data_IF_054784021401
#
_entry.id   IF_054784021401
#
_cell.length_a   1.000
_cell.length_b   1.000
_cell.length_c   1.000
_cell.angle_alpha   90.00
_cell.angle_beta   90.00
_cell.angle_gamma   90.00
#
_symmetry.space_group_name_H-M   'P 1'
#
loop_
_entity.id
_entity.type
_entity.pdbx_description
1 polymer ?
#
# COMPACT_ATOMS: atom_id res chain seq x y z
N UNK A 1 -12.27 -46.19 37.85
CA UNK A 1 -12.45 -45.35 38.88
C UNK A 1 -12.30 -43.77 38.43
N UNK A 2 -13.83 -43.41 39.09
CA UNK A 2 -14.58 -42.54 39.58
C UNK A 2 -14.43 -41.10 39.06
N UNK A 3 -15.39 -40.87 39.10
CA UNK A 3 -15.73 -39.07 38.92
C UNK A 3 -15.46 -38.32 39.94
N UNK A 4 -15.03 -37.23 39.89
CA UNK A 4 -15.47 -36.44 40.92
C UNK A 4 -15.25 -34.99 40.29
N UNK A 5 -16.89 -34.66 40.40
CA UNK A 5 -17.21 -33.05 39.82
C UNK A 5 -16.67 -32.33 41.05
N UNK A 6 -16.68 -30.91 40.91
CA UNK A 6 -16.21 -29.99 42.06
C UNK A 6 -17.23 -28.59 41.74
N UNK A 7 -17.98 -28.47 41.89
CA UNK A 7 -18.82 -27.34 42.15
C UNK A 7 -18.39 -26.29 43.00
N UNK A 8 -18.41 -24.79 42.35
CA UNK A 8 -18.69 -23.74 43.51
C UNK A 8 -19.91 -22.99 43.20
N UNK A 9 -20.37 -22.06 44.39
CA UNK A 9 -21.40 -21.19 43.80
C UNK A 9 -20.76 -19.64 44.32
N UNK A 10 -21.31 -18.90 43.74
CA UNK A 10 -22.19 -17.80 43.72
C UNK A 10 -21.54 -16.69 44.58
N UNK A 11 -21.39 -15.58 44.56
CA UNK A 11 -21.81 -13.94 45.58
C UNK A 11 -22.81 -13.14 44.60
N UNK A 12 -23.74 -12.96 44.74
CA UNK A 12 -24.75 -11.73 44.18
C UNK A 12 -23.88 -10.83 45.27
N UNK A 13 -24.20 -9.52 44.98
CA UNK A 13 -24.21 -7.98 45.73
C UNK A 13 -25.17 -7.78 44.96
N UNK A 14 -26.42 -7.00 45.96
CA UNK A 14 -27.33 -6.09 45.27
C UNK A 14 -27.03 -5.10 46.03
N UNK A 15 -27.89 -3.68 46.36
CA UNK A 15 -28.30 -2.63 46.61
C UNK A 15 -26.92 -1.77 46.01
N UNK A 16 -27.74 -0.10 46.14
CA UNK A 16 -28.67 0.65 45.90
C UNK A 16 -29.27 1.69 45.01
N UNK A 17 -30.57 2.00 44.45
CA UNK A 17 -31.43 3.01 44.74
C UNK A 17 -30.70 4.36 45.45
N UNK A 18 -30.94 5.68 44.66
CA UNK A 18 -31.56 6.65 43.87
C UNK A 18 -31.29 7.90 43.53
N UNK A 19 -31.02 8.41 42.49
CA UNK A 19 -31.85 10.00 43.09
C UNK A 19 -32.00 10.70 41.74
N UNK A 20 -33.78 10.62 41.25
CA UNK A 20 -34.15 11.53 40.14
C UNK A 20 -33.66 13.30 40.06
N UNK A 21 -33.40 13.71 38.96
CA UNK A 21 -33.84 15.11 38.75
C UNK A 21 -34.10 15.57 37.29
N UNK A 22 -35.32 15.86 37.18
CA UNK A 22 -35.87 15.85 36.03
C UNK A 22 -35.55 17.02 35.13
N UNK A 23 -36.01 17.04 33.75
CA UNK A 23 -36.51 17.74 32.76
C UNK A 23 -36.46 17.36 31.17
N UNK A 24 -37.29 17.23 30.74
CA UNK A 24 -37.44 17.39 28.92
C UNK A 24 -38.05 16.39 28.25
N UNK A 25 -39.25 16.18 27.76
CA UNK A 25 -38.94 15.72 26.18
C UNK A 25 -38.10 16.38 25.30
N UNK A 26 -37.14 16.28 24.84
CA UNK A 26 -36.52 16.64 23.96
C UNK A 26 -36.71 15.21 22.54
N UNK A 27 -38.07 15.32 21.64
CA UNK A 27 -38.57 14.53 20.64
C UNK A 27 -36.97 14.42 19.91
N UNK A 28 -35.97 13.84 20.10
CA UNK A 28 -35.25 13.43 19.57
C UNK A 28 -35.91 12.56 18.35
N UNK A 29 -35.89 13.27 17.12
CA UNK A 29 -36.04 13.17 16.00
C UNK A 29 -35.31 11.83 15.42
N UNK A 30 -36.07 10.95 15.51
CA UNK A 30 -35.49 9.65 14.75
C UNK A 30 -35.56 9.63 13.71
N UNK A 31 -33.68 10.64 13.36
CA UNK A 31 -33.37 10.75 12.13
C UNK A 31 -33.36 9.56 11.15
N UNK A 32 -34.35 9.50 10.56
CA UNK A 32 -34.63 8.38 9.45
C UNK A 32 -33.22 8.90 8.78
N UNK A 33 -32.21 7.84 8.60
CA UNK A 33 -31.53 7.57 8.20
C UNK A 33 -31.57 7.06 6.79
N UNK A 34 -32.10 8.39 5.51
CA UNK A 34 -32.02 7.83 4.66
C UNK A 34 -30.98 7.21 4.03
N UNK A 35 -31.34 5.92 3.69
CA UNK A 35 -30.13 4.90 3.41
C UNK A 35 -30.35 5.21 2.01
N UNK A 36 -29.14 6.34 1.34
CA UNK A 36 -28.85 6.79 0.14
C UNK A 36 -28.71 5.56 -0.75
N UNK A 37 -29.71 4.61 -1.55
CA UNK A 37 -29.83 3.96 -2.45
C UNK A 37 -29.05 4.33 -3.20
N UNK A 38 -27.50 3.82 -3.22
CA UNK A 38 -26.63 4.08 -4.33
C UNK A 38 -27.16 3.40 -5.16
N UNK A 39 -27.47 4.34 -6.37
CA UNK A 39 -28.27 3.43 -7.58
C UNK A 39 -26.83 2.88 -8.43
N UNK A 40 -26.56 1.82 -9.11
CA UNK A 40 -25.50 1.38 -9.50
C UNK A 40 -25.24 1.94 -10.90
N UNK A 41 -24.19 2.48 -11.28
CA UNK A 41 -24.23 2.88 -12.19
C UNK A 41 -24.30 2.09 -13.53
N UNK A 42 -24.52 2.08 -14.71
CA UNK A 42 -24.52 1.67 -15.60
C UNK A 42 -23.27 1.65 -16.81
N UNK A 43 -22.65 0.74 -17.13
CA UNK A 43 -21.43 0.74 -17.87
C UNK A 43 -22.23 1.04 -19.06
N UNK A 44 -21.24 2.44 -20.04
CA UNK A 44 -21.37 3.11 -21.07
C UNK A 44 -21.43 1.86 -22.00
N UNK A 45 -22.29 1.25 -23.36
CA UNK A 45 -22.02 0.59 -24.45
C UNK A 45 -20.62 0.87 -24.61
N UNK A 46 -19.87 2.14 -25.17
CA UNK A 46 -18.92 2.44 -25.54
C UNK A 46 -17.33 3.58 -24.89
N UNK A 47 -16.91 3.64 -24.86
CA UNK A 47 -16.15 4.80 -24.32
C UNK A 47 -16.12 5.49 -24.53
N UNK A 48 -16.37 6.89 -24.28
CA UNK A 48 -15.85 8.11 -25.16
C UNK A 48 -14.82 8.90 -25.64
N UNK A 49 -15.17 9.47 -26.54
CA UNK A 49 -13.84 10.11 -26.82
C UNK A 49 -12.85 11.02 -26.06
N UNK A 50 -13.45 11.43 -24.98
CA UNK A 50 -12.81 12.24 -24.06
C UNK A 50 -12.33 11.25 -23.21
N UNK A 51 -13.24 10.05 -22.45
CA UNK A 51 -12.48 9.43 -21.24
C UNK A 51 -11.38 8.58 -21.92
N UNK A 52 -11.32 8.33 -23.39
CA UNK A 52 -10.08 7.43 -24.12
C UNK A 52 -8.79 8.43 -24.14
N UNK A 53 -9.37 9.75 -24.34
CA UNK A 53 -8.30 10.85 -23.90
C UNK A 53 -7.76 11.03 -23.18
N UNK A 54 -7.95 11.30 -21.61
CA UNK A 54 -7.78 11.03 -20.44
C UNK A 54 -7.11 10.37 -19.86
N UNK A 55 -7.22 8.91 -19.97
CA UNK A 55 -6.43 6.95 -19.76
C UNK A 55 -5.08 7.56 -21.20
N UNK A 56 -5.18 7.48 -22.33
CA UNK A 56 -3.97 7.86 -22.91
C UNK A 56 -3.32 9.15 -22.67
N UNK A 57 -3.14 10.06 -21.78
CA UNK A 57 -2.52 11.22 -21.10
C UNK A 57 -2.14 10.36 -19.83
N UNK A 58 -2.57 9.74 -19.15
CA UNK A 58 -2.37 9.25 -17.90
C UNK A 58 -1.43 8.41 -18.40
N UNK A 59 -1.31 6.83 -19.65
CA UNK A 59 -0.19 6.37 -19.88
C UNK A 59 0.75 7.05 -20.75
N UNK A 60 0.22 8.15 -21.31
CA UNK A 60 1.52 8.93 -21.92
C UNK A 60 2.78 9.60 -20.77
N UNK A 61 2.07 9.96 -19.57
CA UNK A 61 2.22 10.25 -18.58
C UNK A 61 3.22 9.06 -17.65
N UNK A 62 2.80 8.45 -17.45
CA UNK A 62 3.09 7.05 -16.98
C UNK A 62 4.40 6.67 -18.05
N UNK A 63 4.63 6.61 -19.20
CA UNK A 63 5.02 6.00 -19.87
C UNK A 63 6.76 7.60 -19.86
N UNK A 64 6.84 8.54 -19.69
CA UNK A 64 7.40 9.49 -19.59
C UNK A 64 8.56 9.32 -20.46
N UNK A 65 9.87 8.89 -20.58
CA UNK A 65 10.99 9.03 -21.86
C UNK A 65 11.27 7.52 -21.94
N UNK A 66 10.54 6.32 -21.01
CA UNK A 66 10.58 5.50 -21.72
C UNK A 66 9.46 5.08 -22.56
N UNK A 67 9.77 4.78 -24.13
CA UNK A 67 9.46 4.67 -25.16
C UNK A 67 8.80 3.67 -25.22
N UNK A 68 8.98 2.28 -24.28
CA UNK A 68 7.98 1.41 -24.57
C UNK A 68 7.43 1.05 -23.10
N UNK A 69 7.30 1.71 -22.18
CA UNK A 69 6.39 1.67 -21.60
C UNK A 69 4.77 2.13 -21.80
N UNK A 70 4.25 1.71 -21.54
CA UNK A 70 2.52 1.61 -21.95
C UNK A 70 2.28 1.86 -23.38
N UNK A 71 3.09 1.08 -23.93
CA UNK A 71 3.10 1.28 -25.60
C UNK A 71 2.76 -0.74 -25.91
N UNK A 72 1.40 -1.06 -26.38
CA UNK A 72 0.26 -0.19 -26.50
C UNK A 72 -0.44 -0.01 -25.31
N UNK A 73 -1.27 0.45 -25.44
CA UNK A 73 -2.46 0.80 -24.59
C UNK A 73 -3.65 0.53 -24.93
N UNK A 74 -4.03 -0.45 -24.23
CA UNK A 74 -4.91 -1.60 -24.55
C UNK A 74 -6.64 -1.45 -23.63
N UNK A 75 -7.65 -0.75 -24.55
CA UNK A 75 -8.78 -0.48 -24.13
C UNK A 75 -9.32 -1.37 -23.25
N UNK A 76 -9.70 -1.80 -22.23
CA UNK A 76 -11.11 -3.14 -21.90
C UNK A 76 -12.34 -2.64 -22.76
N UNK A 77 -12.91 -3.28 -23.38
CA UNK A 77 -14.37 -3.00 -24.11
C UNK A 77 -15.49 -3.52 -22.57
N UNK A 78 -16.39 -1.67 -22.41
CA UNK A 78 -17.41 -2.14 -21.59
C UNK A 78 -17.50 -3.45 -21.56
N UNK A 79 -18.21 -4.13 -22.62
CA UNK A 79 -19.15 -5.39 -22.77
C UNK A 79 -18.47 -6.73 -21.50
N UNK A 80 -16.37 -6.68 -21.62
CA UNK A 80 -16.03 -7.46 -21.49
C UNK A 80 -16.23 -6.99 -19.90
N UNK A 81 -16.34 -5.84 -19.26
CA UNK A 81 -16.56 -5.63 -18.07
C UNK A 81 -17.80 -5.93 -17.19
N UNK A 82 -19.11 -5.89 -17.76
CA UNK A 82 -20.44 -6.01 -17.76
C UNK A 82 -20.86 -7.16 -16.59
N UNK A 83 -20.22 -8.55 -17.05
CA UNK A 83 -20.54 -9.83 -16.31
C UNK A 83 -19.63 -9.71 -14.86
N UNK A 84 -17.92 -9.13 -14.97
CA UNK A 84 -17.58 -8.94 -13.68
C UNK A 84 -18.81 -7.80 -12.57
N UNK A 85 -18.98 -7.14 -13.19
CA UNK A 85 -19.64 -5.79 -12.46
C UNK A 85 -21.23 -6.71 -11.92
N UNK A 86 -21.70 -7.32 -12.56
CA UNK A 86 -23.47 -7.93 -12.12
C UNK A 86 -22.53 -9.07 -11.15
N UNK A 87 -21.83 -9.93 -11.54
CA UNK A 87 -20.93 -11.12 -10.55
C UNK A 87 -20.79 -10.37 -9.48
N UNK A 88 -20.05 -9.33 -9.05
CA UNK A 88 -19.52 -8.78 -8.23
C UNK A 88 -20.36 -7.56 -7.11
N UNK A 89 -21.37 -7.32 -8.03
CA UNK A 89 -22.44 -5.86 -7.56
C UNK A 89 -21.40 -4.96 -7.27
N UNK A 90 -20.68 -4.18 -7.92
CA UNK A 90 -19.75 -3.10 -8.16
C UNK A 90 -20.97 -1.92 -8.95
N UNK A 91 -20.99 -1.08 -7.87
CA UNK A 91 -21.67 0.28 -8.66
C UNK A 91 -21.34 1.06 -9.05
N UNK A 92 -20.14 1.40 -8.87
CA UNK A 92 -19.32 2.97 -9.88
C UNK A 92 -18.72 1.98 -10.64
N UNK A 93 -19.45 2.50 -12.34
CA UNK A 93 -18.47 2.42 -13.51
C UNK A 93 -17.65 3.51 -14.32
N UNK A 94 -15.98 3.32 -14.66
CA UNK A 94 -15.57 3.96 -14.61
C UNK A 94 -16.34 4.75 -15.74
N UNK A 95 -15.24 5.86 -16.79
CA UNK A 95 -15.64 6.52 -17.76
C UNK A 95 -15.02 5.84 -18.83
N UNK A 96 -13.70 5.20 -18.48
CA UNK A 96 -12.88 4.65 -19.60
C UNK A 96 -11.94 3.45 -18.60
N UNK A 97 -11.82 2.48 -19.11
CA UNK A 97 -10.60 1.08 -18.53
C UNK A 97 -9.84 0.78 -19.62
N UNK A 98 -8.53 1.12 -19.13
CA UNK A 98 -7.44 0.32 -20.35
C UNK A 98 -5.93 -0.59 -19.13
N UNK A 99 -5.50 -1.52 -19.97
CA UNK A 99 -4.41 -1.90 -19.59
C UNK A 99 -3.26 -1.39 -20.66
N UNK A 100 -2.46 -1.00 -19.65
CA UNK A 100 -0.44 -1.12 -20.53
C UNK A 100 0.59 -1.38 -19.47
N UNK A 101 1.62 -2.09 -20.44
CA UNK A 101 2.68 -2.72 -19.48
C UNK A 101 3.49 -1.49 -19.43
N UNK A 102 4.49 -1.37 -17.98
CA UNK A 102 5.48 -0.79 -17.82
C UNK A 102 5.98 -1.16 -16.43
N UNK A 103 7.10 -0.45 -16.00
CA UNK A 103 8.36 -1.51 -14.89
C UNK A 103 7.81 -2.40 -14.92
N UNK A 104 7.84 -3.55 -15.68
CA UNK A 104 7.73 -4.73 -15.72
C UNK A 104 6.84 -5.60 -14.55
N UNK A 105 5.72 -4.61 -15.00
CA UNK A 105 4.07 -4.45 -14.63
C UNK A 105 3.25 -4.63 -15.28
N UNK A 106 2.11 -4.94 -15.51
CA UNK A 106 0.65 -4.79 -16.45
C UNK A 106 -0.16 -3.71 -15.66
N UNK A 107 -0.34 -2.97 -15.93
CA UNK A 107 -1.01 -1.51 -15.51
C UNK A 107 -2.61 -1.48 -15.93
N UNK A 108 -3.83 -1.44 -15.06
CA UNK A 108 -5.11 -1.08 -15.18
C UNK A 108 -5.01 0.02 -14.67
N UNK A 109 -5.16 0.91 -15.73
CA UNK A 109 -5.69 2.94 -15.53
C UNK A 109 -7.06 2.88 -15.99
N UNK A 110 -7.77 3.19 -14.85
CA UNK A 110 -9.47 3.38 -14.91
C UNK A 110 -9.32 4.99 -14.75
N UNK A 111 -10.59 5.98 -15.52
CA UNK A 111 -10.83 7.02 -14.77
C UNK A 111 -12.39 7.04 -14.13
N UNK A 112 -12.38 8.39 -13.89
CA UNK A 112 -13.81 8.54 -12.90
C UNK A 112 -14.39 9.91 -12.78
N UNK A 113 -15.53 10.27 -12.85
CA UNK A 113 -16.24 11.41 -13.04
C UNK A 113 -15.85 12.50 -11.63
N UNK A 114 -15.71 12.02 -10.37
CA UNK A 114 -15.34 12.31 -9.34
C UNK A 114 -14.62 11.65 -8.08
N UNK A 115 -13.40 12.03 -7.70
CA UNK A 115 -13.07 11.16 -6.67
C UNK A 115 -13.42 10.50 -5.59
N UNK A 116 -14.96 10.62 -5.28
CA UNK A 116 -15.50 9.93 -4.34
C UNK A 116 -15.86 8.63 -5.48
N UNK A 117 -16.56 8.59 -7.10
CA UNK A 117 -16.39 7.62 -7.58
C UNK A 117 -15.10 6.59 -7.56
N UNK A 118 -14.12 7.11 -7.70
CA UNK A 118 -12.80 7.09 -7.90
C UNK A 118 -12.29 5.77 -6.62
N UNK A 119 -12.64 6.46 -5.06
CA UNK A 119 -12.01 5.66 -4.06
C UNK A 119 -13.06 5.00 -3.62
N UNK A 120 -14.39 4.75 -4.46
CA UNK A 120 -15.70 3.55 -4.38
C UNK A 120 -15.32 2.71 -4.74
N UNK A 121 -14.96 2.76 -6.14
CA UNK A 121 -14.54 2.00 -6.60
C UNK A 121 -13.14 0.89 -6.43
N UNK A 122 -12.19 1.71 -6.09
CA UNK A 122 -10.92 1.09 -5.25
C UNK A 122 -11.34 -0.01 -4.31
N UNK A 123 -12.42 0.77 -3.16
CA UNK A 123 -12.59 0.01 -2.26
C UNK A 123 -13.69 -1.20 -2.42
N UNK A 124 -14.67 -1.01 -3.54
CA UNK A 124 -15.61 -2.14 -3.69
C UNK A 124 -14.87 -3.26 -4.26
N UNK A 125 -14.03 -2.93 -5.56
CA UNK A 125 -13.30 -3.72 -6.19
C UNK A 125 -12.81 -4.55 -5.06
N UNK A 126 -11.94 -4.31 -4.25
CA UNK A 126 -10.93 -5.06 -3.34
C UNK A 126 -11.81 -5.25 -2.60
N UNK A 127 -12.59 -4.65 -2.12
CA UNK A 127 -13.29 -6.00 -1.04
C UNK A 127 -13.87 -6.85 -1.66
N UNK A 128 -14.50 -7.17 -2.64
CA UNK A 128 -15.56 -7.74 -3.80
C UNK A 128 -14.32 -9.00 -3.86
N UNK A 129 -13.34 -9.00 -4.02
CA UNK A 129 -12.44 -9.58 -4.09
C UNK A 129 -11.96 -10.67 -2.74
N UNK A 130 -11.55 -9.80 -2.22
CA UNK A 130 -11.29 -10.18 -1.09
C UNK A 130 -12.30 -10.92 -0.22
N UNK A 131 -13.85 -10.95 -0.10
CA UNK A 131 -14.81 -11.81 0.05
C UNK A 131 -14.93 -13.21 -0.72
N UNK A 132 -14.56 -13.26 -1.78
CA UNK A 132 -14.20 -14.32 -2.44
C UNK A 132 -13.50 -15.11 -2.72
N UNK A 133 -12.12 -14.28 -2.42
CA UNK A 133 -10.81 -15.24 -2.02
C UNK A 133 -10.81 -15.71 -0.42
N UNK A 134 -10.93 -15.35 0.24
CA UNK A 134 -12.04 -15.86 2.00
C UNK A 134 -13.01 -16.92 1.49
N UNK A 135 -14.06 -16.77 0.90
CA UNK A 135 -15.00 -17.99 0.67
C UNK A 135 -14.01 -19.24 0.18
N UNK A 136 -13.04 -19.49 -0.62
CA UNK A 136 -12.30 -20.66 -0.52
C UNK A 136 -11.31 -20.79 -0.53
N UNK A 137 -10.78 -19.87 0.67
CA UNK A 137 -9.67 -19.91 1.69
C UNK A 137 -8.66 -19.87 0.95
N UNK A 138 -8.63 -18.89 -0.79
CA UNK A 138 -6.86 -18.57 -1.81
C UNK A 138 -6.38 -17.11 -0.45
N UNK A 139 -4.93 -17.51 -0.79
CA UNK A 139 -4.45 -16.54 -0.51
C UNK A 139 -3.98 -15.20 -1.61
N UNK A 140 -4.50 -14.32 -1.64
CA UNK A 140 -4.39 -13.25 -2.70
C UNK A 140 -3.16 -12.43 -2.22
N UNK A 141 -2.38 -11.91 -3.35
CA UNK A 141 -1.40 -11.07 -2.73
C UNK A 141 -2.06 -9.51 -2.41
N UNK A 142 -1.64 -8.46 -1.74
CA UNK A 142 -2.35 -7.59 -1.40
C UNK A 142 -2.42 -6.34 -3.02
N UNK A 143 -3.77 -5.80 -3.31
CA UNK A 143 -3.89 -4.69 -4.48
C UNK A 143 -2.87 -3.74 -4.05
N UNK A 144 -2.11 -3.42 -5.07
CA UNK A 144 -1.61 -1.91 -5.16
C UNK A 144 -1.89 -1.31 -6.24
N UNK A 145 -2.21 0.11 -5.49
CA UNK A 145 -3.08 0.97 -6.04
C UNK A 145 -2.11 2.73 -6.04
N UNK A 146 -2.47 2.91 -7.73
CA UNK A 146 -2.00 4.13 -7.24
C UNK A 146 -3.42 5.20 -7.96
N UNK A 147 -3.42 6.47 -6.90
CA UNK A 147 -4.66 7.14 -7.04
C UNK A 147 -3.98 8.52 -6.99
N UNK A 148 -5.04 9.19 -7.41
CA UNK A 148 -5.16 10.88 -8.00
C UNK A 148 -6.09 11.62 -8.60
N UNK A 149 -5.51 12.99 -8.92
CA UNK A 149 -6.34 13.83 -9.86
C UNK A 149 -5.45 14.66 -10.47
N UNK A 150 -5.44 14.69 -11.86
CA UNK A 150 -4.85 15.87 -12.63
C UNK A 150 -5.92 16.57 -13.26
N UNK A 151 -5.28 17.19 -13.64
CA UNK A 151 -6.04 18.72 -14.18
C UNK A 151 -7.42 18.08 -15.26
N UNK A 152 -8.62 18.04 -14.60
CA UNK A 152 -9.70 17.44 -15.16
C UNK A 152 -9.91 15.69 -15.15
N UNK A 153 -9.12 14.71 -14.68
CA UNK A 153 -9.35 13.50 -14.52
C UNK A 153 -9.53 12.87 -13.49
N UNK A 154 -10.19 12.72 -12.26
CA UNK A 154 -9.96 11.24 -11.37
C UNK A 154 -9.33 9.99 -11.80
N UNK A 155 -8.46 9.71 -11.18
CA UNK A 155 -8.11 8.13 -11.90
C UNK A 155 -7.72 7.12 -10.63
N UNK A 156 -7.72 5.85 -10.94
CA UNK A 156 -6.76 4.92 -10.18
C UNK A 156 -6.05 4.12 -11.14
N UNK A 157 -4.61 3.72 -10.75
CA UNK A 157 -4.12 2.35 -11.58
C UNK A 157 -3.88 1.51 -10.52
N UNK A 158 -4.06 0.17 -11.05
CA UNK A 158 -4.08 -1.14 -10.47
C UNK A 158 -2.80 -2.09 -10.94
N UNK A 159 -1.58 -2.02 -10.17
CA UNK A 159 -0.67 -2.85 -10.73
C UNK A 159 -0.35 -3.88 -9.75
N UNK A 160 0.60 -5.14 -10.52
CA UNK A 160 0.95 -6.38 -10.05
C UNK A 160 2.10 -6.31 -8.48
N UNK A 161 2.56 -5.36 -8.49
CA UNK A 161 3.57 -4.54 -7.66
C UNK A 161 3.54 -3.30 -7.12
N UNK A 162 3.72 -3.25 -5.70
CA UNK A 162 4.03 -2.22 -5.26
C UNK A 162 4.76 -1.19 -5.82
N UNK A 163 6.23 -1.47 -6.18
CA UNK A 163 7.20 -0.58 -6.82
C UNK A 163 6.97 0.13 -8.27
N UNK A 164 6.53 -0.88 -9.06
CA UNK A 164 5.47 -0.20 -10.39
C UNK A 164 4.38 0.97 -10.28
N UNK A 165 3.55 0.19 -8.52
CA UNK A 165 2.54 1.63 -8.42
C UNK A 165 3.16 3.14 -7.94
N UNK A 166 4.45 2.62 -6.89
CA UNK A 166 4.89 3.32 -6.39
C UNK A 166 5.38 4.58 -7.38
N UNK A 167 5.84 4.10 -8.47
CA UNK A 167 6.71 4.81 -10.04
C UNK A 167 5.29 5.45 -10.59
N UNK A 168 4.39 4.82 -10.64
CA UNK A 168 3.46 5.33 -11.12
C UNK A 168 2.49 6.85 -10.16
N UNK A 169 2.21 6.68 -9.51
CA UNK A 169 2.07 7.50 -8.44
C UNK A 169 2.68 8.71 -8.40
N UNK A 170 4.45 8.32 -7.81
CA UNK A 170 5.04 9.05 -8.20
C UNK A 170 4.85 10.01 -9.81
N UNK A 171 5.18 9.46 -10.71
CA UNK A 171 4.74 9.99 -12.22
C UNK A 171 3.70 11.06 -12.74
N UNK A 172 2.59 10.49 -12.07
CA UNK A 172 1.32 10.98 -11.94
C UNK A 172 1.20 12.27 -10.34
N UNK A 173 2.09 12.30 -10.18
CA UNK A 173 1.95 13.22 -9.10
C UNK A 173 0.08 12.68 -7.92
N UNK A 174 -0.16 11.44 -8.00
CA UNK A 174 -0.76 10.43 -7.12
C UNK A 174 -0.28 10.34 -5.55
N UNK A 175 -1.06 9.50 -5.03
CA UNK A 175 -0.78 8.67 -3.74
C UNK A 175 -0.90 7.46 -3.92
N UNK A 176 0.09 6.30 -3.69
CA UNK A 176 -0.14 4.94 -3.80
C UNK A 176 -0.54 4.23 -2.23
N UNK A 177 -1.52 3.33 -2.39
CA UNK A 177 -2.14 2.81 -1.05
C UNK A 177 -1.98 0.86 -1.83
N UNK A 178 -2.04 0.43 -0.12
CA UNK A 178 -2.12 -0.96 -0.43
C UNK A 178 -2.94 -1.51 0.42
N UNK A 179 -4.54 -2.02 -0.51
CA UNK A 179 -5.47 -2.92 0.18
C UNK A 179 -5.20 -4.36 0.44
N UNK A 180 -5.20 -4.45 1.60
CA UNK A 180 -4.89 -6.20 1.52
C UNK A 180 -6.39 -6.93 2.52
N UNK A 181 -6.59 -8.05 1.96
CA UNK A 181 -7.60 -8.79 2.73
C UNK A 181 -7.69 -9.43 3.86
N UNK A 182 -8.66 -9.10 5.10
CA UNK A 182 -8.85 -9.19 6.23
C UNK A 182 -8.14 -10.45 6.80
N UNK A 183 -8.07 -11.56 6.08
CA UNK A 183 -7.28 -12.85 6.35
C UNK A 183 -6.23 -13.24 6.07
N UNK A 184 -5.41 -12.00 5.22
CA UNK A 184 -4.50 -12.12 4.58
C UNK A 184 -3.49 -10.55 5.02
N UNK A 185 -3.87 -9.77 6.16
CA UNK A 185 -3.24 -8.94 6.28
C UNK A 185 -1.81 -8.90 6.61
N UNK A 186 -0.90 -9.68 6.75
CA UNK A 186 0.49 -10.26 7.11
C UNK A 186 1.12 -10.23 5.42
N UNK A 187 0.45 -10.19 4.53
CA UNK A 187 0.79 -10.28 2.95
C UNK A 187 1.09 -8.79 2.92
N UNK A 188 2.14 -8.05 2.67
CA UNK A 188 2.67 -6.68 2.80
C UNK A 188 3.07 -6.08 3.90
N UNK A 189 3.43 -4.90 3.55
CA UNK A 189 3.99 -4.18 4.73
C UNK A 189 3.12 -2.86 5.53
N UNK A 190 3.41 -2.87 6.67
CA UNK A 190 2.57 -2.32 7.75
C UNK A 190 2.68 -0.78 7.32
N UNK A 191 1.14 0.02 7.11
CA UNK A 191 1.16 1.62 7.29
C UNK A 191 2.21 2.42 8.23
N UNK A 192 2.43 2.07 9.28
CA UNK A 192 3.12 2.97 10.40
C UNK A 192 4.77 2.86 9.70
N UNK A 193 5.14 1.31 9.02
CA UNK A 193 6.73 1.16 8.90
C UNK A 193 6.39 1.72 7.54
N UNK A 194 5.39 1.68 6.62
CA UNK A 194 5.27 2.59 4.80
C UNK A 194 5.87 3.94 5.27
N UNK A 195 4.99 5.09 5.89
CA UNK A 195 5.20 5.84 6.11
C UNK A 195 6.38 6.52 7.34
N UNK A 196 7.02 5.90 7.88
CA UNK A 196 8.20 6.13 8.40
C UNK A 196 9.63 5.76 7.13
N UNK A 197 9.87 4.70 6.61
CA UNK A 197 10.37 4.77 5.40
C UNK A 197 10.02 5.53 4.29
N UNK A 198 9.17 6.47 3.85
CA UNK A 198 9.48 6.99 2.68
C UNK A 198 9.76 8.39 3.43
N UNK A 199 9.47 8.67 4.76
CA UNK A 199 9.87 10.05 5.17
C UNK A 199 11.43 10.25 5.58
N UNK A 200 11.87 8.89 5.89
CA UNK A 200 13.51 8.59 5.74
C UNK A 200 13.76 8.57 3.92
N UNK A 201 13.43 8.05 3.28
CA UNK A 201 13.70 8.12 2.04
C UNK A 201 13.90 9.21 1.53
N UNK A 202 13.19 10.43 1.37
CA UNK A 202 12.82 11.87 1.28
C UNK A 202 13.68 12.76 1.99
N UNK A 203 14.34 12.49 3.32
CA UNK A 203 14.84 13.16 4.21
C UNK A 203 16.67 13.12 3.52
N UNK A 204 16.49 11.52 2.96
CA UNK A 204 17.97 11.42 2.79
C UNK A 204 18.08 11.97 1.23
N UNK A 205 17.05 11.75 0.15
CA UNK A 205 17.00 12.87 -0.76
C UNK A 205 17.38 14.28 -0.67
N UNK A 206 17.06 14.70 -0.02
CA UNK A 206 16.87 16.49 0.22
C UNK A 206 18.16 16.71 1.11
N UNK A 207 18.92 15.49 1.70
CA UNK A 207 20.23 15.49 1.80
C UNK A 207 21.12 15.79 0.43
N UNK A 208 20.86 15.41 -1.14
CA UNK A 208 21.45 15.67 -2.11
C UNK A 208 22.16 14.39 -2.44
N UNK A 209 21.68 13.29 -1.50
CA UNK A 209 21.98 11.64 -1.98
C UNK A 209 20.96 11.47 -2.83
N UNK A 210 21.52 11.26 -4.38
CA UNK A 210 20.90 10.43 -4.95
C UNK A 210 20.11 9.30 -5.11
N UNK A 211 19.03 8.64 -5.03
CA UNK A 211 18.46 7.44 -4.70
C UNK A 211 17.61 7.43 -5.46
N UNK A 212 17.89 7.09 -6.93
CA UNK A 212 16.95 6.88 -8.08
C UNK A 212 16.24 5.67 -7.96
N UNK A 213 14.75 5.82 -8.33
CA UNK A 213 13.61 5.05 -8.56
C UNK A 213 13.58 4.38 -6.97
N UNK A 214 13.63 5.04 -5.71
CA UNK A 214 13.39 4.44 -4.29
C UNK A 214 11.97 3.98 -4.81
N UNK A 215 11.91 2.48 -4.28
CA UNK A 215 10.81 2.00 -3.98
C UNK A 215 10.63 1.15 -2.64
N UNK A 216 9.35 0.58 -2.56
CA UNK A 216 9.04 0.18 -1.69
C UNK A 216 9.34 -1.43 -2.15
N UNK A 217 10.36 -2.34 -1.22
CA UNK A 217 10.19 -4.04 -1.68
C UNK A 217 8.61 -4.48 -1.89
N UNK A 218 9.16 -5.80 -2.26
CA UNK A 218 8.19 -6.55 -2.03
C UNK A 218 8.05 -7.28 -0.48
N UNK A 219 7.23 -7.88 0.48
CA UNK A 219 7.44 -8.31 1.51
C UNK A 219 7.60 -10.01 1.60
N UNK A 220 7.21 -10.40 0.20
CA UNK A 220 7.59 -11.55 -0.15
C UNK A 220 9.07 -11.81 -0.58
N UNK A 221 9.55 -10.78 -1.52
CA UNK A 221 10.79 -10.94 -1.47
C UNK A 221 11.83 -10.56 -0.79
N UNK A 222 11.62 -10.10 0.52
CA UNK A 222 12.44 -10.11 1.77
C UNK A 222 12.38 -11.28 2.07
N UNK A 223 11.26 -11.72 2.20
CA UNK A 223 10.92 -13.28 2.96
C UNK A 223 11.28 -14.49 2.20
N UNK A 224 11.93 -14.21 0.95
CA UNK A 224 12.33 -15.62 -0.42
C UNK A 224 13.01 -16.40 0.43
N UNK A 225 13.31 -17.42 0.71
CA UNK A 225 13.66 -18.70 1.70
C UNK A 225 13.69 -18.35 3.11
N UNK A 226 12.78 -17.38 3.54
CA UNK A 226 12.89 -17.42 4.75
C UNK A 226 11.31 -17.42 5.54
N UNK A 227 10.56 -18.24 5.19
CA UNK A 227 9.56 -18.48 5.81
C UNK A 227 8.91 -18.69 7.22
N UNK A 228 8.28 -17.44 7.88
CA UNK A 228 7.68 -17.80 9.66
C UNK A 228 8.78 -16.30 10.31
N UNK A 229 10.17 -16.08 9.25
CA UNK A 229 11.00 -15.36 10.08
C UNK A 229 9.98 -13.45 10.03
N UNK A 230 10.65 -12.90 11.63
CA UNK A 230 10.34 -11.61 11.66
C UNK A 230 10.81 -10.82 10.70
N UNK A 231 9.76 -9.79 10.18
CA UNK A 231 10.36 -8.40 8.53
C UNK A 231 10.67 -7.57 9.90
N UNK A 232 10.88 -6.62 9.13
CA UNK A 232 10.55 -4.75 9.21
C UNK A 232 9.23 -5.12 9.07
N UNK A 233 8.23 -3.78 9.57
CA UNK A 233 7.46 -3.32 9.24
C UNK A 233 7.13 -2.79 8.15
N UNK A 234 8.28 -2.18 7.34
CA UNK A 234 8.65 -1.97 5.64
C UNK A 234 9.86 -2.39 5.31
N UNK A 235 10.20 -2.11 4.39
CA UNK A 235 11.20 -2.01 4.00
C UNK A 235 11.43 -1.41 2.34
N UNK A 236 12.55 -0.31 2.05
CA UNK A 236 12.53 0.33 0.63
C UNK A 236 13.48 0.30 0.14
N UNK A 237 14.03 0.08 -0.85
CA UNK A 237 15.16 0.11 -1.81
C UNK A 237 15.47 1.20 -2.48
N UNK A 238 16.78 1.93 -3.23
CA UNK A 238 16.61 2.74 -4.31
C UNK A 238 18.60 2.64 -4.96
N UNK A 239 18.94 2.77 -5.66
CA UNK A 239 20.17 2.45 -6.37
C UNK A 239 20.56 4.08 -6.25
N UNK A 240 22.25 3.67 -5.34
CA UNK A 240 23.04 5.26 -5.35
C UNK A 240 23.58 5.42 -7.03
N UNK A 241 24.16 6.98 -7.41
CA UNK A 241 24.84 7.26 -8.56
C UNK A 241 26.05 6.09 -8.93
N UNK A 242 25.97 5.45 -7.72
CA UNK A 242 27.84 4.81 -8.17
C UNK A 242 26.97 3.29 -8.16
N UNK A 243 25.50 3.00 -8.27
CA UNK A 243 24.83 1.46 -8.76
C UNK A 243 24.96 0.56 -7.21
N UNK A 244 25.26 1.66 -6.28
CA UNK A 244 25.47 1.08 -5.09
C UNK A 244 23.81 0.82 -4.63
N UNK A 245 23.55 -0.08 -3.58
CA UNK A 245 21.75 -0.46 -3.26
C UNK A 245 22.18 0.32 -1.30
N UNK A 246 21.13 0.89 -1.72
CA UNK A 246 20.71 1.63 -0.58
C UNK A 246 19.25 1.44 0.07
N UNK A 247 18.83 1.17 1.21
CA UNK A 247 18.26 0.52 1.99
C UNK A 247 17.53 1.14 3.06
N UNK A 248 16.31 1.47 3.41
CA UNK A 248 15.54 1.80 4.60
C UNK A 248 14.31 1.02 4.80
N UNK A 249 14.68 0.74 6.11
CA UNK A 249 13.56 -0.05 6.98
C UNK A 249 13.15 0.16 8.20
N UNK A 250 11.71 0.33 8.32
CA UNK A 250 10.67 0.87 9.54
C UNK A 250 10.36 -0.19 10.41
N UNK A 251 10.39 -0.14 11.54
CA UNK A 251 9.93 -0.97 12.65
C UNK A 251 9.03 -0.63 13.20
N UNK A 252 8.46 -1.45 14.21
CA UNK A 252 7.12 -0.91 15.02
C UNK A 252 6.88 -2.41 15.92
N UNK A 253 6.06 -2.63 17.05
CA UNK A 253 5.88 -3.40 18.25
C UNK A 253 5.83 -4.52 17.24
N UNK A 254 6.33 -5.77 17.74
CA UNK A 254 6.18 -6.84 16.70
C UNK A 254 6.65 -7.68 15.70
N UNK A 255 7.77 -6.47 14.77
CA UNK A 255 8.66 -6.43 14.03
C UNK A 255 10.14 -6.82 14.24
N UNK A 256 10.79 -7.30 13.41
CA UNK A 256 12.61 -8.13 13.99
C UNK A 256 13.07 -6.86 14.57
N UNK A 257 14.10 -7.22 15.50
CA UNK A 257 14.58 -6.03 15.64
C UNK A 257 15.85 -5.49 14.95
N UNK A 258 16.29 -3.93 15.26
CA UNK A 258 17.19 -3.02 14.39
C UNK A 258 18.53 -4.12 14.26
N UNK A 259 18.98 -4.58 14.79
CA UNK A 259 20.04 -5.48 14.81
C UNK A 259 19.74 -6.20 14.11
N UNK A 260 18.78 -7.61 14.72
CA UNK A 260 18.75 -8.59 13.19
C UNK A 260 18.85 -8.12 11.74
N UNK A 261 17.92 -7.14 11.94
CA UNK A 261 17.77 -6.43 10.22
C UNK A 261 18.97 -6.12 9.58
N UNK A 262 20.25 -4.91 10.53
CA UNK A 262 21.49 -4.98 10.49
C UNK A 262 22.07 -5.70 10.10
N UNK A 263 22.50 -6.79 10.97
CA UNK A 263 23.17 -8.15 10.41
C UNK A 263 23.08 -9.31 9.29
N UNK A 264 21.42 -9.07 9.12
CA UNK A 264 21.11 -9.65 7.88
C UNK A 264 21.58 -9.42 6.88
N UNK A 265 21.16 -7.54 6.76
CA UNK A 265 21.75 -7.01 5.33
C UNK A 265 22.75 -6.73 5.65
N UNK A 266 23.69 -6.84 6.29
CA UNK A 266 25.35 -6.79 6.38
C UNK A 266 25.98 -8.15 6.59
N UNK A 267 25.53 -9.13 6.56
CA UNK A 267 25.58 -10.10 6.49
C UNK A 267 25.27 -10.68 5.12
N UNK A 268 24.78 -10.13 4.08
CA UNK A 268 24.66 -10.64 2.42
C UNK A 268 26.06 -10.16 2.33
N UNK A 269 26.43 -11.10 1.21
CA UNK A 269 27.77 -10.59 0.71
C UNK A 269 27.77 -9.84 -0.38
N UNK A 270 26.28 -9.77 -1.05
CA UNK A 270 26.23 -8.84 -2.27
C UNK A 270 26.38 -7.59 -1.89
N UNK A 271 25.53 -7.03 -0.79
CA UNK A 271 25.68 -6.09 -0.19
C UNK A 271 26.75 -5.40 0.58
N UNK A 272 27.84 -6.38 1.17
CA UNK A 272 29.09 -6.18 1.62
C UNK A 272 30.10 -6.48 0.92
N UNK A 273 29.94 -6.55 -0.88
CA UNK A 273 30.74 -6.67 -1.55
C UNK A 273 31.27 -5.18 -1.99
N UNK A 274 30.49 -3.91 -1.23
CA UNK A 274 31.09 -2.70 -1.41
C UNK A 274 30.97 -2.38 0.32
N UNK A 275 32.07 -1.38 0.36
CA UNK A 275 31.67 -1.05 1.91
C UNK A 275 30.49 0.06 2.04
N UNK A 276 29.77 -0.66 3.04
CA UNK A 276 28.37 -0.34 3.53
C UNK A 276 28.36 -0.12 4.65
N UNK A 277 27.40 0.94 5.11
CA UNK A 277 27.35 1.15 6.71
C UNK A 277 25.70 1.85 7.06
N UNK A 278 25.52 1.11 8.33
CA UNK A 278 24.11 1.27 8.90
C UNK A 278 23.83 2.69 9.53
N UNK A 279 22.91 2.64 9.47
CA UNK A 279 22.77 4.55 9.96
C UNK A 279 21.16 4.48 11.12
N UNK A 280 20.92 4.59 11.91
CA UNK A 280 20.28 3.89 13.17
C UNK A 280 19.12 5.07 13.63
N UNK A 281 18.29 5.28 13.72
CA UNK A 281 17.14 5.88 13.91
C UNK A 281 16.40 5.30 15.10
N UNK A 282 15.43 6.01 15.46
CA UNK A 282 14.64 5.37 17.13
C UNK A 282 13.60 4.44 16.37
N UNK A 283 12.92 4.37 15.47
CA UNK A 283 12.28 3.26 14.73
C UNK A 283 12.73 2.86 13.12
N UNK A 284 13.72 3.28 12.68
CA UNK A 284 14.25 2.98 11.41
C UNK A 284 15.51 2.81 11.00
N UNK A 285 15.93 2.22 10.04
CA UNK A 285 17.19 1.89 10.01
C UNK A 285 17.44 2.12 8.58
N UNK A 286 18.82 2.83 8.31
CA UNK A 286 19.70 2.87 6.68
C UNK A 286 20.52 2.12 6.46
N UNK A 287 21.07 1.42 5.03
CA UNK A 287 22.16 0.64 4.98
C UNK A 287 22.38 1.31 3.73
N UNK A 288 23.56 2.26 3.94
CA UNK A 288 23.98 3.02 2.29
C UNK A 288 25.18 3.02 2.47
N UNK A 289 25.99 2.99 1.66
CA UNK A 289 27.60 3.21 0.94
C UNK A 289 28.45 3.86 2.05
N UNK A 290 29.15 3.69 2.70
CA UNK A 290 29.91 4.04 3.17
C UNK A 290 30.18 5.46 3.53
N UNK A 291 30.81 6.04 2.12
CA UNK A 291 30.83 7.19 1.94
C UNK A 291 29.97 7.88 2.29
N UNK A 292 28.37 7.92 1.89
CA UNK A 292 27.38 8.71 1.83
C UNK A 292 26.73 8.63 3.68
N UNK A 293 27.33 7.78 4.21
CA UNK A 293 27.11 7.39 5.33
C UNK A 293 26.70 8.61 6.41
N UNK A 294 28.07 9.57 6.93
CA UNK A 294 27.75 11.14 7.56
C UNK A 294 26.65 12.05 7.03
N UNK A 295 26.66 11.95 5.81
CA UNK A 295 25.26 13.06 5.24
C UNK A 295 24.09 12.31 5.35
N UNK A 296 23.89 10.62 4.73
CA UNK A 296 22.30 10.65 5.32
C UNK A 296 22.14 10.83 6.73
N UNK A 297 23.16 10.45 7.76
CA UNK A 297 23.02 10.61 8.95
C UNK A 297 22.65 12.09 9.39
N UNK A 298 23.15 13.35 8.87
CA UNK A 298 23.22 14.51 9.40
C UNK A 298 21.44 14.74 8.43
N UNK A 299 21.38 14.37 7.74
CA UNK A 299 20.32 14.71 6.81
C UNK A 299 18.66 13.94 7.27
N UNK A 300 18.89 12.88 8.21
CA UNK A 300 17.86 12.00 8.91
C UNK A 300 17.96 12.23 10.09
N UNK A 301 18.89 12.92 11.25
CA UNK A 301 19.15 13.14 12.46
C UNK A 301 19.09 11.64 12.92
N UNK A 302 19.90 10.75 12.23
CA UNK A 302 20.07 9.52 12.58
C UNK A 302 21.64 9.05 13.17
N UNK A 303 21.96 7.78 13.60
CA UNK A 303 23.63 7.64 14.39
C UNK A 303 24.19 6.65 13.31
N UNK A 304 25.35 6.83 13.86
CA UNK A 304 26.16 5.81 12.35
C UNK A 304 26.02 4.45 13.72
N UNK A 305 26.18 3.82 12.76
CA UNK A 305 26.62 2.11 13.21
C UNK A 305 27.33 1.68 12.58
N UNK A 306 26.93 -0.06 12.52
CA UNK A 306 28.08 -1.50 12.07
C UNK A 306 28.58 -1.09 10.67
N UNK A 307 29.67 -1.37 10.33
CA UNK A 307 29.70 -1.78 8.45
C UNK A 307 29.99 -2.99 8.68
N UNK A 308 30.36 -2.99 6.95
CA UNK A 308 31.06 -4.03 6.52
C UNK A 308 31.72 -3.97 5.16
N UNK A 309 32.45 -4.24 4.47
CA UNK A 309 33.05 -4.31 3.04
C UNK A 309 34.98 -3.84 3.57
N UNK A 310 35.82 -4.53 4.97
CA UNK A 310 36.84 -4.06 4.81
C UNK A 310 38.13 -4.20 3.61
#
# INVERSE_FOLDING_TARGET
>A
MKMISISKRARSVAAGAALLLVAGPVLASCGTSESKVTVAQTLPTAWSRSAKKDVNELAATIRGSDVKACKPVVFLAPGALAAPYERYGWNIAPLAVANCDAFSNTFEIATFASEKDRDAFVTERSESICRRAAAVDAPIPPFQWAIGTTSGSNWSVQGDTRSGVDRVAKRLGGESSTFKCPKNERLGWGKAGVASVRAIAAAIIQGEVKCDGFALMERDSFLSGRAGAKTPTALGACLSTDDKALFVAGFDKGSMTKDDFVGEILGDKTVCAAPSQAIIGPDWVAIVPAPLAPVVATATGGTLGATCGA
#
